data_IF_758806592994
#
_entry.id   IF_758806592994
#
_cell.length_a   1.000
_cell.length_b   1.000
_cell.length_c   1.000
_cell.angle_alpha   90.00
_cell.angle_beta   90.00
_cell.angle_gamma   90.00
#
_symmetry.space_group_name_H-M   'P 1'
#
loop_
_entity.id
_entity.type
_entity.pdbx_description
1 polymer ?
#
# COMPACT_ATOMS: atom_id res chain seq x y z
N UNK A 1 -1.87 -14.99 10.95
CA UNK A 1 -2.46 -14.41 9.89
C UNK A 1 -2.03 -14.07 8.77
N UNK A 2 -3.12 -13.97 7.27
CA UNK A 2 -2.63 -13.70 6.11
C UNK A 2 -1.79 -12.26 6.04
N UNK A 3 -0.56 -11.66 6.26
CA UNK A 3 -0.45 -10.36 6.25
C UNK A 3 -0.98 -9.36 5.25
N UNK A 4 -0.84 -10.24 3.69
CA UNK A 4 -1.26 -9.52 2.73
C UNK A 4 -2.75 -8.72 2.79
N UNK A 5 -3.67 -9.74 3.53
CA UNK A 5 -5.11 -9.46 3.63
C UNK A 5 -5.22 -8.08 4.86
N UNK A 6 -4.16 -7.91 5.47
CA UNK A 6 -4.16 -6.58 6.92
C UNK A 6 -3.80 -5.33 5.83
N UNK A 7 -2.59 -5.48 5.28
CA UNK A 7 -1.99 -4.35 4.18
C UNK A 7 -3.53 -3.87 3.09
N UNK A 8 -4.00 -5.10 2.77
CA UNK A 8 -4.81 -4.51 1.56
C UNK A 8 -6.38 -3.74 2.71
N UNK A 9 -6.60 -4.18 3.80
CA UNK A 9 -7.61 -3.51 4.75
C UNK A 9 -7.21 -2.31 5.48
N UNK A 10 -6.44 -1.98 5.51
CA UNK A 10 -5.29 -0.89 6.24
C UNK A 10 -5.48 0.42 4.16
N UNK A 11 -4.95 -0.25 3.26
CA UNK A 11 -5.26 0.55 2.63
C UNK A 11 -6.89 0.86 1.62
N UNK A 12 -7.33 -0.02 1.95
CA UNK A 12 -8.95 0.58 1.79
C UNK A 12 -9.23 1.83 2.65
N UNK A 13 -9.22 1.05 4.11
CA UNK A 13 -9.57 1.77 4.96
C UNK A 13 -8.78 3.28 4.83
N UNK A 14 -7.89 3.39 4.57
CA UNK A 14 -7.10 4.33 4.06
C UNK A 14 -7.97 5.40 3.35
N UNK A 15 -8.38 4.76 2.10
CA UNK A 15 -8.75 4.89 1.04
C UNK A 15 -10.20 5.82 1.79
N UNK A 16 -10.75 4.90 1.52
CA UNK A 16 -12.10 5.55 2.65
C UNK A 16 -12.38 6.39 3.43
N UNK A 17 -11.07 6.90 4.26
CA UNK A 17 -10.93 7.93 5.40
C UNK A 17 -10.83 9.33 4.03
N UNK A 18 -9.77 9.23 3.07
CA UNK A 18 -9.66 10.63 2.31
C UNK A 18 -10.65 10.94 1.82
N UNK A 19 -11.39 10.33 1.07
CA UNK A 19 -12.95 9.77 0.15
C UNK A 19 -14.39 10.98 1.21
N UNK A 20 -13.83 10.82 2.71
CA UNK A 20 -14.63 11.43 3.79
C UNK A 20 -14.02 12.39 3.93
N UNK A 21 -13.07 12.99 3.45
CA UNK A 21 -12.22 14.24 4.33
C UNK A 21 -11.23 14.06 4.96
N UNK A 22 -11.06 12.87 5.70
CA UNK A 22 -10.56 12.58 7.29
C UNK A 22 -8.97 12.37 6.72
N UNK A 23 -8.09 13.12 6.20
CA UNK A 23 -6.80 13.53 5.87
C UNK A 23 -5.71 12.61 6.67
N UNK A 24 -5.80 12.99 7.96
CA UNK A 24 -5.16 12.54 9.03
C UNK A 24 -5.14 10.76 9.46
N UNK A 25 -6.56 10.48 9.25
CA UNK A 25 -6.86 8.80 9.23
C UNK A 25 -6.40 8.02 8.15
N UNK A 26 -6.42 9.21 7.19
CA UNK A 26 -5.90 8.58 5.78
C UNK A 26 -4.29 8.25 5.61
N UNK A 27 -3.89 9.02 5.45
CA UNK A 27 -2.53 8.97 5.79
C UNK A 27 -1.71 8.07 7.06
N UNK A 28 -2.78 7.96 8.33
CA UNK A 28 -2.53 6.46 9.47
C UNK A 28 -1.93 5.36 9.30
N UNK A 29 -3.66 5.20 8.31
CA UNK A 29 -3.98 3.89 7.66
C UNK A 29 -2.89 3.50 6.55
N UNK A 30 -2.61 4.19 5.19
CA UNK A 30 -1.68 3.97 4.58
C UNK A 30 0.13 4.05 5.03
N UNK A 31 0.30 4.73 6.36
CA UNK A 31 1.58 4.33 6.98
C UNK A 31 1.81 2.86 7.67
N UNK A 32 0.25 2.94 8.29
CA UNK A 32 0.41 1.30 8.80
C UNK A 32 0.40 0.21 7.99
N UNK A 33 -0.12 0.19 6.89
CA UNK A 33 0.09 -0.86 5.77
C UNK A 33 1.54 -0.96 4.91
N UNK A 34 2.37 0.18 4.73
CA UNK A 34 3.81 -0.11 5.10
C UNK A 34 4.52 -0.21 6.18
N UNK A 35 4.16 -0.56 7.27
CA UNK A 35 4.74 -1.06 8.03
C UNK A 35 4.86 -2.51 8.14
N UNK A 36 3.25 -2.86 7.96
CA UNK A 36 2.81 -4.26 7.68
C UNK A 36 3.66 -4.75 6.45
N UNK A 37 3.47 -4.33 5.42
CA UNK A 37 4.50 -4.68 4.62
C UNK A 37 6.02 -4.97 4.78
N UNK A 38 6.60 -4.03 5.29
CA UNK A 38 8.09 -4.09 5.61
C UNK A 38 8.14 -5.54 6.70
N UNK A 39 7.71 -5.65 7.38
CA UNK A 39 7.27 -6.74 8.78
C UNK A 39 7.34 -8.13 7.41
N UNK A 40 6.11 -8.08 6.79
CA UNK A 40 6.26 -8.96 5.69
C UNK A 40 7.22 -9.47 4.77
N UNK A 41 8.00 -8.65 4.79
CA UNK A 41 9.45 -8.86 3.77
C UNK A 41 10.76 -8.71 5.04
N UNK A 42 10.63 -8.93 6.28
CA UNK A 42 11.65 -9.15 6.53
C UNK A 42 11.36 -10.45 6.79
N UNK A 43 10.20 -11.06 7.39
CA UNK A 43 9.44 -12.73 7.75
C UNK A 43 10.09 -13.33 6.12
N UNK A 44 9.92 -12.63 4.69
CA UNK A 44 10.44 -13.45 3.91
C UNK A 44 11.62 -13.63 3.51
N UNK A 45 12.62 -13.54 4.71
CA UNK A 45 13.78 -14.05 4.34
C UNK A 45 13.68 -15.29 3.77
N UNK A 46 14.45 -15.82 2.55
CA UNK A 46 14.84 -17.26 1.23
C UNK A 46 13.78 -16.49 0.38
N UNK A 47 12.91 -15.66 -0.15
CA UNK A 47 12.79 -15.55 -1.41
C UNK A 47 13.13 -15.41 -2.71
N UNK A 48 12.01 -16.16 -3.77
CA UNK A 48 12.29 -16.46 -4.61
C UNK A 48 12.20 -14.99 -6.09
N UNK A 49 13.38 -15.35 -7.12
CA UNK A 49 13.31 -14.49 -7.98
C UNK A 49 11.86 -13.55 -8.60
N UNK A 50 10.83 -14.73 -8.34
CA UNK A 50 9.58 -13.89 -8.46
C UNK A 50 8.51 -13.33 -7.53
N UNK A 51 8.61 -13.57 -6.20
CA UNK A 51 8.98 -12.52 -5.07
C UNK A 51 9.41 -11.34 -4.97
N UNK A 52 10.55 -11.40 -5.31
CA UNK A 52 11.54 -9.87 -5.72
C UNK A 52 11.05 -9.39 -6.36
N UNK A 53 9.97 -9.58 -7.60
CA UNK A 53 10.00 -8.85 -8.87
C UNK A 53 8.65 -8.68 -8.36
N UNK A 54 7.84 -9.14 -7.60
CA UNK A 54 6.57 -8.64 -7.12
C UNK A 54 6.69 -7.35 -5.80
N UNK A 55 8.23 -7.27 -5.04
CA UNK A 55 8.14 -6.68 -4.27
C UNK A 55 8.83 -5.48 -5.07
N UNK A 56 9.51 -5.24 -6.16
CA UNK A 56 10.35 -3.81 -6.75
C UNK A 56 8.77 -3.43 -7.39
N UNK A 57 7.93 -4.09 -7.96
CA UNK A 57 6.96 -3.56 -8.72
C UNK A 57 5.80 -3.16 -7.73
N UNK A 58 6.01 -3.42 -6.36
CA UNK A 58 5.05 -2.70 -5.65
C UNK A 58 5.72 -1.81 -4.87
N UNK A 59 7.16 -1.84 -4.44
CA UNK A 59 8.06 -0.52 -3.77
C UNK A 59 7.68 1.10 -5.23
N UNK A 60 7.91 0.42 -6.00
CA UNK A 60 7.74 1.70 -6.73
C UNK A 60 6.84 2.62 -7.05
N UNK A 61 5.48 1.63 -7.45
CA UNK A 61 3.90 1.91 -6.74
C UNK A 61 3.59 2.85 -5.71
N UNK A 62 3.86 2.51 -4.34
CA UNK A 62 4.25 2.96 -2.93
C UNK A 62 4.99 4.36 -3.14
N UNK A 63 6.11 4.49 -3.74
CA UNK A 63 6.89 5.38 -3.67
C UNK A 63 6.44 6.72 -4.73
N UNK A 64 5.70 6.22 -5.54
CA UNK A 64 4.57 7.08 -6.52
C UNK A 64 3.37 7.64 -5.48
N UNK A 65 2.91 7.26 -4.83
CA UNK A 65 1.82 7.23 -3.60
C UNK A 65 2.61 7.97 -2.37
N UNK A 66 3.82 8.07 -2.21
CA UNK A 66 3.94 9.19 -1.15
C UNK A 66 4.78 10.56 -1.74
N UNK A 67 4.80 10.54 -2.98
CA UNK A 67 5.49 11.49 -3.82
C UNK A 67 4.28 11.96 -3.95
N UNK A 68 3.18 11.59 -4.60
CA UNK A 68 1.67 12.17 -4.64
C UNK A 68 1.13 13.22 -3.40
N UNK A 69 1.33 12.28 -2.01
CA UNK A 69 1.01 12.56 -0.33
C UNK A 69 1.81 13.77 0.25
N UNK A 70 3.35 13.66 -0.56
CA UNK A 70 4.02 14.87 -0.29
C UNK A 70 3.77 16.22 -0.86
N UNK A 71 3.03 15.98 -2.32
CA UNK A 71 2.35 16.98 -2.70
C UNK A 71 1.43 17.59 -2.53
N UNK A 72 0.65 17.23 -1.42
CA UNK A 72 -0.56 16.71 -1.18
C UNK A 72 -1.77 16.93 -2.19
N UNK A 73 -1.32 15.83 -3.15
CA UNK A 73 -2.23 15.78 -4.18
C UNK A 73 -3.16 14.11 -3.42
N UNK A 74 -3.70 14.17 -2.84
CA UNK A 74 -4.16 12.97 -1.90
C UNK A 74 -5.70 12.11 -2.94
N UNK A 75 -6.13 12.85 -3.94
CA UNK A 75 -6.97 12.84 -4.88
C UNK A 75 -6.39 11.80 -5.60
N UNK A 76 -5.38 12.07 -6.33
CA UNK A 76 -4.28 10.54 -7.06
C UNK A 76 -3.50 10.12 -6.13
N UNK A 77 -3.01 9.87 -4.99
CA UNK A 77 -2.52 9.45 -4.45
C UNK A 77 -3.92 8.17 -4.30
N UNK A 78 -5.12 8.70 -3.68
CA UNK A 78 -6.26 7.49 -3.50
C UNK A 78 -5.93 6.75 -4.77
N UNK A 79 -6.59 7.19 -6.20
CA UNK A 79 -6.88 6.96 -7.15
C UNK A 79 -5.79 5.88 -7.81
N UNK A 80 -4.10 6.26 -7.42
CA UNK A 80 -2.69 4.92 -7.94
C UNK A 80 -3.10 3.63 -7.05
N UNK A 81 -3.50 3.77 -5.43
CA UNK A 81 -4.00 3.19 -4.77
C UNK A 81 -5.08 1.96 -4.88
N UNK A 82 -6.12 2.32 -5.04
CA UNK A 82 -7.28 1.86 -5.42
C UNK A 82 -7.29 1.07 -7.10
N UNK A 83 -6.51 1.63 -7.77
CA UNK A 83 -6.44 1.18 -9.35
C UNK A 83 -5.53 0.53 -9.93
N UNK A 84 -4.42 0.70 -8.94
CA UNK A 84 -3.48 -0.26 -9.11
C UNK A 84 -2.49 -0.92 -7.89
N UNK A 85 -2.45 -0.25 -6.49
CA UNK A 85 -1.91 -0.88 -5.97
C UNK A 85 -2.81 -2.15 -4.91
N UNK A 86 -3.78 -1.60 -4.68
CA UNK A 86 -4.99 -2.78 -3.93
C UNK A 86 -4.88 -3.80 -5.24
N UNK A 87 -5.50 -3.57 -6.25
CA UNK A 87 -5.45 -4.54 -7.43
C UNK A 87 -4.45 -5.23 -7.64
N UNK A 88 -2.87 -4.91 -7.49
CA UNK A 88 -1.95 -5.79 -7.57
C UNK A 88 -1.66 -6.60 -6.47
N UNK A 89 -1.90 -5.74 -4.79
CA UNK A 89 -1.68 -6.85 -3.94
C UNK A 89 -2.16 -8.59 -3.68
N UNK A 90 -3.56 -8.03 -4.00
CA UNK A 90 -5.01 -8.96 -4.14
C UNK A 90 -4.74 -10.00 -5.13
N UNK A 91 -3.81 -9.56 -6.43
CA UNK A 91 -3.58 -10.59 -7.38
C UNK A 91 -2.26 -11.64 -6.96
N UNK A 92 -1.26 -11.19 -6.22
CA UNK A 92 -0.37 -11.99 -5.36
C UNK A 92 -0.87 -12.57 -4.24
N UNK A 93 -2.50 -12.77 -3.68
CA UNK A 93 -2.76 -13.55 -3.05
C UNK A 93 -2.92 -14.89 -3.29
#
# INVERSE_FOLDING_TARGET
MNNMGEIVHLLETGCHAWRCGNDQEGVSNFQRACLEWLEHMDQAEGSTEEEWSTISTLVSLLDNVMDLLRSQDIVVATDVLEWRVIPFLRSCE
#
